data_IF_738279084167
#
_entry.id   IF_738279084167
#
_cell.length_a   1.000
_cell.length_b   1.000
_cell.length_c   1.000
_cell.angle_alpha   90.00
_cell.angle_beta   90.00
_cell.angle_gamma   90.00
#
_symmetry.space_group_name_H-M   'P 1'
#
loop_
_entity.id
_entity.type
_entity.pdbx_description
1 polymer ?
#
# COMPACT_ATOMS: atom_id res chain seq x y z
N UNK A 1 1.30 5.42 -1.20
CA UNK A 1 0.23 6.10 -0.63
C UNK A 1 -0.54 5.27 -0.10
N UNK A 2 -0.40 4.00 -0.48
CA UNK A 2 -1.43 2.77 0.01
C UNK A 2 -1.20 2.27 1.55
N UNK A 3 -0.01 2.04 1.88
CA UNK A 3 0.78 1.77 3.46
C UNK A 3 0.18 3.34 3.99
N UNK A 4 0.36 4.11 3.98
CA UNK A 4 0.36 5.32 4.49
C UNK A 4 -1.61 5.57 4.99
N UNK A 5 -2.50 5.42 3.68
CA UNK A 5 -3.78 5.31 4.53
C UNK A 5 -4.02 4.39 5.18
N UNK A 6 -3.29 3.03 4.83
CA UNK A 6 -3.80 2.07 5.53
C UNK A 6 -3.26 2.03 7.31
N UNK A 7 -2.20 2.51 6.89
CA UNK A 7 -1.73 2.82 8.69
C UNK A 7 -2.49 4.53 9.31
N UNK A 8 -2.99 5.12 8.76
CA UNK A 8 -3.84 5.92 8.98
C UNK A 8 -5.39 5.52 9.77
N UNK A 9 -5.93 4.72 8.38
CA UNK A 9 -7.32 4.47 9.31
C UNK A 9 -7.31 3.02 9.90
N UNK A 10 -6.39 2.28 9.89
CA UNK A 10 -6.48 1.28 10.86
C UNK A 10 -5.41 1.37 12.16
N UNK A 11 -4.47 2.63 12.07
CA UNK A 11 -4.01 2.69 13.34
C UNK A 11 -3.41 1.41 13.85
N UNK A 12 -2.57 1.31 14.90
CA UNK A 12 -2.25 -0.21 15.41
C UNK A 12 -2.67 -1.58 15.40
N UNK A 13 -4.20 -1.65 15.00
CA UNK A 13 -4.97 -2.75 14.49
C UNK A 13 -4.34 -3.80 13.14
N UNK A 14 -3.96 -3.48 12.29
CA UNK A 14 -3.00 -3.85 11.16
C UNK A 14 -1.63 -3.29 11.09
N UNK A 15 -0.48 -4.02 10.71
CA UNK A 15 0.58 -3.80 11.19
C UNK A 15 1.12 -3.46 9.81
N UNK A 16 1.32 -2.66 8.88
CA UNK A 16 1.72 -2.13 7.94
C UNK A 16 3.15 -2.18 7.08
N UNK A 17 3.46 -2.73 6.19
CA UNK A 17 4.76 -2.43 5.27
C UNK A 17 4.25 -2.37 4.06
N UNK A 18 5.59 -1.75 3.50
CA UNK A 18 6.11 -1.15 1.58
C UNK A 18 7.05 -1.21 1.32
N UNK A 19 7.07 -2.19 0.17
CA UNK A 19 8.13 -2.14 -0.21
C UNK A 19 7.89 -1.93 -1.78
N UNK A 20 9.54 -1.70 -2.50
CA UNK A 20 9.20 -1.74 -3.95
C UNK A 20 10.31 -3.17 -4.79
N UNK A 21 10.02 -3.58 -5.87
CA UNK A 21 11.51 -4.35 -6.23
C UNK A 21 12.48 -3.87 -7.01
N UNK A 22 11.97 -2.39 -6.93
CA UNK A 22 12.96 -1.33 -7.98
C UNK A 22 12.44 -0.05 -7.33
N UNK A 23 13.19 0.21 -6.42
CA UNK A 23 12.65 1.37 -5.34
C UNK A 23 13.31 2.81 -5.74
N UNK A 24 12.41 4.08 -6.24
CA UNK A 24 13.25 5.28 -6.46
C UNK A 24 13.49 5.54 -5.59
N UNK A 25 14.58 6.44 -5.80
CA UNK A 25 15.59 7.53 -5.46
C UNK A 25 14.27 8.17 -4.15
N UNK A 26 12.97 8.68 -4.59
CA UNK A 26 12.07 9.90 -3.83
C UNK A 26 11.25 9.36 -4.12
N UNK A 27 9.92 9.92 -3.04
CA UNK A 27 9.02 9.92 -3.18
C UNK A 27 8.12 11.06 -4.92
N UNK A 28 7.55 10.30 -5.02
CA UNK A 28 6.75 11.03 -6.09
C UNK A 28 6.00 12.51 -5.44
N UNK A 29 6.51 13.43 -5.75
CA UNK A 29 6.04 14.85 -5.25
C UNK A 29 4.49 14.87 -5.37
N UNK A 30 4.06 14.28 -6.47
CA UNK A 30 2.67 14.47 -7.04
C UNK A 30 1.82 13.73 -5.92
N UNK A 31 2.22 12.39 -5.67
CA UNK A 31 1.65 11.56 -4.17
C UNK A 31 2.07 11.83 -2.77
N UNK A 32 3.02 12.72 -2.75
CA UNK A 32 3.28 13.72 -1.33
C UNK A 32 2.07 15.11 -1.37
N UNK A 33 1.65 15.74 -2.66
CA UNK A 33 0.78 16.90 -2.25
C UNK A 33 -0.77 15.91 -2.57
N UNK A 34 -1.36 15.17 -2.73
CA UNK A 34 -2.22 14.35 -2.77
C UNK A 34 -2.47 13.88 -1.58
N UNK A 35 -1.85 13.46 -1.06
CA UNK A 35 -1.76 12.78 0.28
C UNK A 35 -2.04 13.87 2.01
N UNK A 36 -1.07 15.13 1.45
CA UNK A 36 -0.83 16.34 2.39
C UNK A 36 -2.26 16.95 2.59
N UNK A 37 -2.80 17.04 1.54
CA UNK A 37 -4.19 17.34 1.03
C UNK A 37 -5.18 16.71 2.39
N UNK A 38 -5.14 15.34 2.02
CA UNK A 38 -5.92 14.82 3.54
C UNK A 38 -5.30 14.74 4.70
N UNK A 39 -4.42 15.38 4.79
CA UNK A 39 -3.48 15.43 6.41
C UNK A 39 -2.66 14.34 6.64
N UNK A 40 -2.23 13.80 5.38
CA UNK A 40 -1.31 12.26 5.19
C UNK A 40 -0.05 12.71 5.17
N UNK A 41 0.76 13.16 5.92
CA UNK A 41 2.39 13.39 5.57
C UNK A 41 3.23 12.13 5.11
N UNK A 42 3.80 11.91 3.84
CA UNK A 42 4.27 11.35 3.07
C UNK A 42 6.05 11.36 3.44
N UNK A 43 6.82 12.29 3.50
CA UNK A 43 7.45 13.13 3.55
C UNK A 43 8.81 12.36 4.76
N UNK A 44 8.35 11.56 5.75
CA UNK A 44 8.67 10.82 6.51
C UNK A 44 8.81 9.42 6.30
N UNK A 45 8.54 9.12 4.82
CA UNK A 45 8.80 7.71 4.37
C UNK A 45 9.90 7.62 3.66
N UNK A 46 10.78 6.14 3.51
CA UNK A 46 11.86 6.27 2.36
C UNK A 46 11.29 5.05 1.56
N UNK A 47 11.46 4.97 0.18
CA UNK A 47 11.87 3.86 -0.85
C UNK A 47 12.69 2.53 -0.08
N UNK A 48 11.82 1.27 0.56
CA UNK A 48 12.40 0.23 0.45
C UNK A 48 12.55 -1.02 -0.13
N UNK A 49 13.26 -1.65 -0.16
CA UNK A 49 13.54 -2.99 -0.74
C UNK A 49 12.69 -4.05 -0.57
N UNK A 50 11.83 -4.79 -1.02
CA UNK A 50 11.37 -6.08 -0.38
C UNK A 50 12.33 -6.90 -0.77
N UNK A 51 11.81 -7.49 0.75
CA UNK A 51 12.66 -8.37 1.56
C UNK A 51 12.21 -9.68 1.78
N UNK A 52 12.14 -11.16 1.18
CA UNK A 52 11.62 -11.97 1.45
C UNK A 52 10.97 -12.36 2.82
N UNK A 53 12.06 -11.89 3.97
CA UNK A 53 11.34 -12.23 5.51
C UNK A 53 10.18 -11.36 5.52
N UNK A 54 10.22 -9.80 4.76
CA UNK A 54 9.18 -9.16 4.79
C UNK A 54 7.81 -9.52 4.40
N UNK A 55 7.80 -10.21 3.24
CA UNK A 55 6.92 -11.14 2.65
C UNK A 55 6.24 -12.11 3.57
N UNK A 56 7.23 -12.65 4.04
CA UNK A 56 6.76 -14.42 4.83
C UNK A 56 6.34 -13.54 6.11
N UNK A 57 6.68 -12.64 6.93
CA UNK A 57 6.14 -12.32 8.29
C UNK A 57 4.59 -11.61 7.46
N UNK A 58 4.18 -11.61 6.84
CA UNK A 58 2.73 -10.68 6.61
C UNK A 58 1.62 -11.78 6.24
N UNK A 59 0.79 -12.01 6.74
CA UNK A 59 -0.78 -12.82 6.75
C UNK A 59 -0.80 -12.27 5.01
N UNK A 60 -0.92 -10.90 4.83
CA UNK A 60 -1.58 -10.45 3.24
C UNK A 60 -0.13 -9.98 2.66
N UNK A 61 -0.44 -9.91 1.42
CA UNK A 61 0.62 -9.03 0.49
C UNK A 61 -0.39 -8.54 -0.93
N UNK A 62 -0.47 -7.64 -0.99
CA UNK A 62 -0.93 -6.54 -2.18
C UNK A 62 0.14 -6.34 -3.24
N UNK A 63 0.01 -6.57 -4.11
CA UNK A 63 1.03 -6.14 -5.36
C UNK A 63 0.00 -4.97 -6.50
N UNK A 64 0.51 -3.80 -6.63
CA UNK A 64 -0.19 -3.32 -7.58
C UNK A 64 0.70 -2.66 -8.85
N UNK A 65 0.81 -4.38 -9.94
CA UNK A 65 1.68 -3.58 -11.10
C UNK A 65 2.72 -4.48 -11.07
N UNK A 66 3.46 -4.97 -10.16
CA UNK A 66 4.94 -5.52 -9.85
C UNK A 66 4.90 -6.39 -10.93
N UNK A 67 3.92 -7.69 -10.94
CA UNK A 67 3.69 -8.69 -11.36
C UNK A 67 4.70 -9.82 -10.53
N UNK A 68 4.45 -11.21 -10.95
CA UNK A 68 4.86 -12.39 -10.82
C UNK A 68 6.30 -12.33 -9.92
N UNK A 69 7.02 -11.18 -9.69
CA UNK A 69 8.38 -11.30 -9.14
C UNK A 69 8.91 -11.72 -7.19
N UNK A 70 7.25 -11.52 -6.60
CA UNK A 70 7.38 -11.97 -5.11
C UNK A 70 7.12 -13.60 -5.38
N UNK A 71 8.07 -13.91 -4.77
CA UNK A 71 8.02 -15.35 -4.54
C UNK A 71 7.08 -15.87 -3.22
N UNK A 72 6.90 -16.59 -3.73
CA UNK A 72 5.52 -17.33 -3.00
C UNK A 72 5.52 -17.83 -1.62
N UNK A 73 5.36 -17.34 -1.00
CA UNK A 73 5.55 -17.98 0.71
C UNK A 73 3.79 -18.92 1.16
N UNK A 74 3.65 -20.12 1.22
CA UNK A 74 3.00 -20.51 1.84
C UNK A 74 2.09 -19.92 2.71
N UNK A 75 0.91 -19.98 3.19
CA UNK A 75 0.09 -19.40 4.46
C UNK A 75 0.13 -17.61 4.31
N UNK A 76 0.45 -16.63 3.44
CA UNK A 76 0.22 -15.84 3.22
C UNK A 76 -0.58 -15.68 1.81
N UNK A 77 -1.64 -14.39 1.92
CA UNK A 77 -2.73 -14.30 1.07
C UNK A 77 -2.35 -13.26 0.03
N UNK A 78 -2.13 -14.09 -1.37
CA UNK A 78 -1.90 -12.64 -2.23
C UNK A 78 -3.20 -12.07 -2.82
N UNK A 79 -3.03 -10.73 -3.06
CA UNK A 79 -4.33 -10.45 -3.80
C UNK A 79 -3.50 -8.94 -4.77
N UNK A 80 -4.17 -8.92 -5.81
CA UNK A 80 -3.54 -7.53 -7.14
C UNK A 80 -4.51 -7.19 -7.00
N UNK A 81 -4.33 -5.41 -7.03
CA UNK A 81 -4.42 -4.48 -6.88
C UNK A 81 -4.28 -3.88 -8.52
N UNK A 82 -5.93 -3.75 -9.46
CA UNK A 82 -4.92 -3.23 -10.73
C UNK A 82 -5.58 -2.06 -10.26
N UNK A 83 -4.29 -1.02 -10.43
CA UNK A 83 -3.99 0.70 -9.89
C UNK A 83 -3.22 1.03 -10.94
N UNK A 84 -3.68 2.54 -11.78
CA UNK A 84 -2.78 2.95 -12.20
C UNK A 84 -1.59 3.61 -12.03
N UNK A 85 -0.37 3.43 -12.74
CA UNK A 85 0.78 3.93 -12.02
C UNK A 85 0.72 5.39 -11.78
N UNK A 86 0.75 6.38 -10.79
CA UNK A 86 1.40 8.10 -10.54
C UNK A 86 2.44 8.60 -10.99
N UNK A 87 3.58 7.65 -11.32
CA UNK A 87 4.42 7.61 -11.85
C UNK A 87 4.28 9.25 -13.12
N UNK A 88 4.97 10.41 -13.16
CA UNK A 88 4.72 11.05 -14.53
C UNK A 88 3.55 11.99 -14.31
N UNK A 89 2.29 11.27 -13.52
CA UNK A 89 0.85 11.55 -13.76
C UNK A 89 0.40 13.19 -13.33
N UNK A 90 -0.05 13.74 -13.72
CA UNK A 90 -0.50 14.63 -13.10
C UNK A 90 -1.23 14.81 -11.73
N UNK A 91 -1.30 15.99 -10.81
CA UNK A 91 -1.74 15.92 -9.50
C UNK A 91 -3.10 15.54 -9.63
N UNK A 92 -4.21 15.46 -10.41
CA UNK A 92 -5.50 15.56 -10.60
C UNK A 92 -5.29 13.64 -10.40
N UNK A 93 -4.81 13.05 -11.45
CA UNK A 93 -4.89 11.84 -11.72
C UNK A 93 -4.03 11.17 -10.80
N UNK A 94 -3.31 11.85 -10.12
CA UNK A 94 -3.16 11.10 -8.85
C UNK A 94 -4.15 11.27 -7.09
N UNK A 95 -4.79 11.85 -7.46
CA UNK A 95 -5.82 12.64 -6.24
C UNK A 95 -6.68 10.95 -6.87
N UNK A 96 -7.26 11.02 -7.66
CA UNK A 96 -7.87 9.70 -8.49
C UNK A 96 -7.36 8.37 -8.18
N UNK A 97 -6.17 8.03 -8.70
CA UNK A 97 -5.34 7.06 -8.09
C UNK A 97 -5.16 6.73 -6.43
N UNK A 98 -5.18 7.79 -5.60
CA UNK A 98 -5.28 7.86 -4.21
C UNK A 98 -6.74 7.36 -3.78
N UNK A 99 -8.04 7.68 -4.66
CA UNK A 99 -8.82 7.57 -4.04
C UNK A 99 -9.37 6.01 -4.08
N UNK A 100 -8.96 5.51 -5.31
CA UNK A 100 -9.47 4.11 -5.86
C UNK A 100 -8.48 3.31 -4.75
N UNK A 101 -7.14 3.85 -4.17
CA UNK A 101 -6.58 3.04 -3.00
C UNK A 101 -7.24 2.99 -1.81
N UNK A 102 -7.66 3.99 -1.53
CA UNK A 102 -8.57 4.46 0.00
C UNK A 102 -9.55 3.36 -0.02
N UNK A 103 -10.21 3.30 -1.50
CA UNK A 103 -11.69 2.50 -1.90
C UNK A 103 -11.34 0.84 -1.51
N UNK A 104 -10.19 0.33 -1.90
CA UNK A 104 -9.89 -0.89 -2.21
C UNK A 104 -9.16 -0.74 -0.16
N UNK A 105 -8.84 -0.08 0.76
CA UNK A 105 -8.35 -0.22 1.81
C UNK A 105 -9.54 -0.56 2.66
N UNK A 106 -10.57 0.44 2.47
CA UNK A 106 -11.82 0.33 3.54
C UNK A 106 -12.36 -1.06 3.36
N UNK A 107 -12.31 -1.57 2.13
CA UNK A 107 -12.66 -3.30 1.76
C UNK A 107 -11.96 -4.04 3.06
N UNK A 108 -10.07 -3.95 2.52
CA UNK A 108 -9.57 -4.84 3.29
C UNK A 108 -9.48 -4.47 4.64
N UNK A 109 -9.43 -3.10 5.23
CA UNK A 109 -10.15 -3.18 6.58
C UNK A 109 -10.83 -3.65 7.00
N UNK A 110 -12.12 -3.72 6.55
CA UNK A 110 -13.31 -4.65 6.97
C UNK A 110 -13.15 -5.74 6.90
N UNK A 111 -12.46 -6.72 5.84
CA UNK A 111 -12.56 -8.03 5.55
C UNK A 111 -11.51 -8.74 6.68
N UNK A 112 -10.50 -7.54 7.23
CA UNK A 112 -9.17 -8.38 8.06
C UNK A 112 -9.72 -8.42 9.46
N UNK A 113 -10.09 -7.34 9.53
CA UNK A 113 -11.19 -6.68 10.93
C UNK A 113 -12.45 -7.12 11.36
N UNK A 114 -13.72 -7.91 10.24
CA UNK A 114 -14.20 -9.01 10.81
C UNK A 114 -13.59 -10.18 11.10
N UNK A 115 -12.40 -11.02 10.22
CA UNK A 115 -12.03 -12.02 10.62
C UNK A 115 -11.79 -11.69 11.75
N UNK A 116 -11.02 -11.28 12.86
CA UNK A 116 -10.13 -11.34 13.50
C UNK A 116 -11.21 -11.11 14.97
N UNK A 117 -12.78 -10.91 14.80
CA UNK A 117 -13.74 -10.79 15.59
C UNK A 117 -14.41 -11.85 16.06
N UNK A 118 -13.89 -13.47 15.22
CA UNK A 118 -14.51 -14.24 15.35
C UNK A 118 -13.74 -15.43 16.56
N UNK A 119 -12.73 -15.15 17.11
CA UNK A 119 -11.83 -16.05 18.45
C UNK A 119 -13.12 -15.72 19.23
#
# INVERSE_FOLDING_TARGET
MAAALLTHLAGDRIAVRSAGTEPADQINPAAIAAMTEIGIDLTTSAPKILTSDAVQASDVVITMGCGDTCPYFPGVAYRDWKLDDPAGQSLDTVRAIRDDIADHIHALITELLATNNTA
#
